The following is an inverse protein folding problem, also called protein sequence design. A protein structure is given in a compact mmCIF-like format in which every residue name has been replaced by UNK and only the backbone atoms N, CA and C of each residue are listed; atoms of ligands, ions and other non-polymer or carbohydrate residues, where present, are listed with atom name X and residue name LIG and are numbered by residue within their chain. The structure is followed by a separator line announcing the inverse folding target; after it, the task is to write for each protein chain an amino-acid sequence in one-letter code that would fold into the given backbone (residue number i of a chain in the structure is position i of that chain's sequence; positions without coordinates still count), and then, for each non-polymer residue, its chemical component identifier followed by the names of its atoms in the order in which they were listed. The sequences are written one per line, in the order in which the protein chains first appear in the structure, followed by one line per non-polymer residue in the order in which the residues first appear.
data_IF_196713765303
#
_entry.id   IF_196713765303
#
_cell.length_a   1.000
_cell.length_b   1.000
_cell.length_c   1.000
_cell.angle_alpha   90.00
_cell.angle_beta   90.00
_cell.angle_gamma   90.00
#
_symmetry.space_group_name_H-M   'P 1'
#
loop_
_entity.id
_entity.type
_entity.pdbx_description
1 polymer ?
#
# COMPACT_ATOMS: atom_id res chain seq x y z
N UNK A 1 -11.26 4.16 8.20
CA UNK A 1 -9.90 3.45 8.91
C UNK A 1 -10.39 1.84 8.78
N UNK A 2 -11.31 1.54 9.65
CA UNK A 2 -11.79 -0.01 9.63
C UNK A 2 -11.81 -0.85 8.57
N UNK A 3 -12.06 -0.16 7.16
CA UNK A 3 -12.09 -0.89 5.89
C UNK A 3 -11.00 -1.14 5.35
N UNK A 4 -9.83 -0.14 5.92
CA UNK A 4 -8.98 -0.85 4.86
C UNK A 4 -8.21 -2.38 5.50
N UNK A 5 -8.38 -2.68 6.70
CA UNK A 5 -8.29 -4.46 7.51
C UNK A 5 -8.87 -5.15 6.10
N UNK A 6 -9.85 -5.19 5.74
CA UNK A 6 -10.62 -5.83 4.48
C UNK A 6 -9.41 -5.80 3.59
N UNK A 7 -8.56 -4.50 3.23
CA UNK A 7 -8.36 -4.84 2.02
C UNK A 7 -7.65 -5.97 1.17
N UNK A 8 -6.80 -6.44 2.43
CA UNK A 8 -6.19 -7.81 1.63
C UNK A 8 -6.70 -8.85 1.39
N UNK A 9 -8.05 -9.00 2.13
CA UNK A 9 -8.93 -9.95 1.80
C UNK A 9 -9.80 -9.64 0.28
N UNK A 10 -10.30 -8.22 -0.25
CA UNK A 10 -10.86 -8.24 -1.36
C UNK A 10 -9.82 -7.84 -2.41
N UNK A 11 -8.51 -7.62 -2.16
CA UNK A 11 -7.71 -7.95 -3.16
C UNK A 11 -7.57 -9.05 -3.85
N UNK A 12 -7.65 -10.30 -2.41
CA UNK A 12 -7.35 -11.69 -2.87
C UNK A 12 -8.92 -12.42 -3.77
N UNK A 13 -9.79 -11.96 -3.52
CA UNK A 13 -10.95 -12.17 -3.88
C UNK A 13 -11.27 -11.75 -5.18
N UNK A 14 -11.14 -10.45 -5.63
CA UNK A 14 -11.39 -9.90 -5.84
C UNK A 14 -10.79 -9.96 -7.59
N UNK A 15 -9.23 -9.68 -6.90
CA UNK A 15 -7.89 -9.46 -8.13
C UNK A 15 -7.07 -10.71 -8.20
N UNK A 16 -7.50 -11.76 -7.38
CA UNK A 16 -6.66 -12.88 -7.19
C UNK A 16 -5.43 -12.65 -7.02
N UNK A 17 -4.80 -11.35 -6.21
CA UNK A 17 -3.35 -11.31 -6.35
C UNK A 17 -3.23 -11.96 -4.88
N UNK A 18 -2.52 -12.96 -4.36
CA UNK A 18 -2.16 -13.42 -3.13
C UNK A 18 -0.68 -12.92 -2.50
N UNK A 19 -1.18 -12.26 -1.62
CA UNK A 19 -0.27 -11.41 -0.61
C UNK A 19 0.20 -12.31 0.23
N UNK A 20 1.87 -12.21 0.48
CA UNK A 20 3.12 -13.14 1.49
C UNK A 20 2.07 -12.64 2.95
N UNK A 21 1.98 -13.51 3.61
CA UNK A 21 2.10 -13.59 5.05
C UNK A 21 2.31 -12.16 5.69
N UNK A 22 4.01 -12.26 5.49
CA UNK A 22 4.67 -11.65 5.99
C UNK A 22 4.26 -9.73 5.24
N UNK A 23 3.98 -10.04 4.38
CA UNK A 23 3.34 -8.44 3.86
C UNK A 23 1.87 -8.01 5.03
N UNK A 24 1.14 -9.06 4.52
CA UNK A 24 0.27 -9.07 5.60
C UNK A 24 0.18 -8.58 7.08
N UNK A 25 0.98 -9.50 7.92
CA UNK A 25 1.51 -9.03 9.50
C UNK A 25 2.08 -7.70 9.28
N UNK A 26 3.05 -7.21 8.53
CA UNK A 26 3.69 -5.66 8.22
C UNK A 26 2.24 -4.67 8.21
N UNK A 27 1.17 -5.27 7.14
CA UNK A 27 0.12 -3.74 6.81
C UNK A 27 -0.67 -4.07 7.89
N UNK A 28 -1.18 -5.34 8.60
CA UNK A 28 -1.97 -5.79 10.16
C UNK A 28 -1.30 -4.43 11.21
N UNK A 29 0.02 -4.45 11.34
CA UNK A 29 0.61 -3.78 12.04
C UNK A 29 1.11 -2.01 11.79
N UNK A 30 0.50 -1.72 10.62
CA UNK A 30 0.71 -0.65 10.16
C UNK A 30 -0.59 -0.07 10.42
N UNK A 31 -1.68 -0.39 10.67
CA UNK A 31 -3.11 -0.42 10.43
C UNK A 31 -3.52 -0.07 12.18
N UNK A 32 -2.52 -0.87 13.08
CA UNK A 32 -2.52 -1.28 14.64
C UNK A 32 -2.22 0.44 14.93
N UNK A 33 -0.98 1.14 14.32
CA UNK A 33 -0.39 1.78 15.05
C UNK A 33 -1.41 3.22 13.70
N UNK A 34 -2.21 3.32 13.03
CA UNK A 34 -2.30 4.30 12.16
C UNK A 34 -3.50 4.62 12.85
N UNK A 35 -4.66 3.65 13.16
CA UNK A 35 -5.80 3.70 13.89
C UNK A 35 -5.76 3.45 15.26
N UNK A 36 -5.37 2.65 16.02
CA UNK A 36 -5.51 2.68 17.15
C UNK A 36 -4.22 3.23 18.26
N UNK A 37 -3.08 3.48 17.43
CA UNK A 37 -2.48 4.13 18.47
C UNK A 37 -2.53 5.85 17.58
N UNK A 38 -2.52 6.34 16.94
CA UNK A 38 -2.50 7.37 16.07
C UNK A 38 -3.87 7.76 16.27
N UNK A 39 -4.73 7.71 15.84
CA UNK A 39 -6.43 7.87 16.11
C UNK A 39 -6.95 7.68 17.77
N UNK A 40 -7.47 6.51 18.06
CA UNK A 40 -7.78 6.53 18.86
C UNK A 40 -7.05 6.73 20.46
N UNK A 41 -5.58 6.74 20.61
CA UNK A 41 -4.81 7.02 21.86
C UNK A 41 -3.96 8.51 21.51
N UNK A 42 -4.55 8.94 20.27
CA UNK A 42 -4.08 10.27 19.73
C UNK A 42 -2.57 10.75 19.19
N UNK A 43 -2.07 9.78 19.16
CA UNK A 43 -0.59 9.82 19.04
C UNK A 43 -0.08 11.43 17.65
N UNK A 44 -1.11 10.94 16.80
CA UNK A 44 -0.80 12.30 15.88
C UNK A 44 -0.91 13.34 16.80
N UNK A 45 -1.82 13.59 17.57
CA UNK A 45 -1.82 14.90 18.44
C UNK A 45 -0.64 14.83 18.92
N UNK A 46 0.21 14.32 19.76
CA UNK A 46 1.11 13.84 20.65
C UNK A 46 2.63 14.14 20.18
N UNK A 47 2.91 13.48 19.12
CA UNK A 47 4.04 13.11 18.82
C UNK A 47 4.10 13.67 16.93
N UNK A 48 4.86 14.77 16.83
CA UNK A 48 4.92 15.66 15.96
C UNK A 48 5.43 14.70 14.96
N UNK A 49 6.08 13.68 14.81
CA UNK A 49 6.85 12.85 13.71
C UNK A 49 5.80 11.59 13.29
N UNK A 50 4.95 11.53 14.04
CA UNK A 50 3.97 9.89 14.15
C UNK A 50 3.38 9.53 12.94
N UNK A 51 2.71 10.56 11.95
CA UNK A 51 2.65 11.10 10.61
C UNK A 51 3.35 10.77 9.66
N UNK A 52 4.22 11.82 9.80
CA UNK A 52 5.55 11.63 8.73
C UNK A 52 6.18 10.05 8.96
N UNK A 53 6.21 9.22 10.29
CA UNK A 53 6.70 7.76 9.92
C UNK A 53 5.53 6.99 9.32
N UNK A 54 4.46 6.98 9.34
CA UNK A 54 3.46 5.88 8.92
C UNK A 54 3.23 6.56 7.42
N UNK A 55 3.27 7.79 6.98
CA UNK A 55 3.94 8.22 5.47
C UNK A 55 5.14 7.58 4.72
N UNK A 56 6.13 7.77 5.38
CA UNK A 56 7.18 6.83 5.04
C UNK A 56 7.59 5.34 4.78
N UNK A 57 6.40 5.15 6.25
CA UNK A 57 6.29 3.43 6.07
C UNK A 57 5.77 2.63 4.95
N UNK A 58 4.51 3.52 4.69
CA UNK A 58 3.32 3.28 3.87
C UNK A 58 3.80 3.21 2.55
N UNK A 59 4.68 3.95 2.35
CA UNK A 59 5.58 4.12 0.88
C UNK A 59 6.36 2.93 0.27
N UNK A 60 6.96 2.97 1.49
CA UNK A 60 7.89 1.47 1.74
C UNK A 60 6.95 -0.05 1.15
N UNK A 61 5.84 -0.03 1.94
CA UNK A 61 4.91 -1.01 1.90
C UNK A 61 4.46 -1.22 0.68
N UNK A 62 4.03 -0.53 -0.05
CA UNK A 62 3.09 -0.10 -1.03
C UNK A 62 4.07 -0.26 -2.09
N UNK A 63 5.38 -0.01 -2.04
CA UNK A 63 6.53 0.08 -3.35
C UNK A 63 6.58 -1.80 -3.41
N UNK A 64 6.82 -2.57 -2.16
CA UNK A 64 6.55 -4.24 -2.15
C UNK A 64 5.56 -4.29 -3.11
N UNK A 65 4.25 -4.39 -2.74
CA UNK A 65 3.07 -4.34 -3.50
C UNK A 65 2.87 -4.55 -4.53
N UNK A 66 3.30 -3.47 -5.01
CA UNK A 66 3.51 -2.84 -6.44
C UNK A 66 3.93 -3.69 -6.95
N UNK A 67 5.42 -4.43 -6.56
CA UNK A 67 6.16 -5.52 -7.45
C UNK A 67 5.25 -6.53 -7.37
N UNK A 68 4.63 -7.05 -6.13
CA UNK A 68 3.82 -8.29 -6.53
C UNK A 68 2.69 -8.19 -7.34
N UNK A 69 1.98 -7.00 -6.96
CA UNK A 69 1.08 -6.61 -8.23
C UNK A 69 1.29 -6.42 -9.78
N UNK A 70 2.80 -6.13 -10.36
CA UNK A 70 3.12 -6.40 -11.33
C UNK A 70 3.83 -7.66 -11.80
N UNK A 71 4.36 -8.83 -11.30
CA UNK A 71 4.59 -9.89 -11.02
C UNK A 71 3.40 -10.75 -10.89
N UNK A 72 2.15 -11.02 -10.38
CA UNK A 72 1.30 -11.38 -10.84
C UNK A 72 0.23 -11.38 -11.95
N UNK A 73 0.17 -9.62 -12.22
CA UNK A 73 -0.55 -9.66 -13.61
C UNK A 73 0.17 -10.00 -14.51
N UNK A 74 2.03 -10.27 -14.58
CA UNK A 74 2.53 -10.76 -16.11
C UNK A 74 2.59 -12.29 -15.65
N UNK A 75 2.35 -13.34 -14.66
CA UNK A 75 2.45 -14.54 -14.35
C UNK A 75 0.44 -14.81 -15.23
N UNK A 76 -0.08 -14.05 -14.86
CA UNK A 76 -1.42 -14.25 -15.67
C UNK A 76 -1.95 -14.89 -16.77
N UNK A 77 -0.81 -13.96 -17.38
CA UNK A 77 -1.23 -14.41 -19.11
C UNK A 77 -0.51 -15.72 -19.90
N UNK A 78 -1.06 -16.20 -20.70
CA UNK A 78 -0.52 -17.33 -21.52
C UNK A 78 0.67 -16.72 -22.58
N UNK A 79 1.58 -16.33 -22.04
CA UNK A 79 2.74 -15.99 -22.74
C UNK A 79 3.58 -14.60 -22.09
N UNK A 80 4.35 -15.33 -21.59
CA UNK A 80 5.30 -14.39 -20.46
C UNK A 80 6.40 -13.21 -21.32
N UNK A 81 5.21 -12.19 -20.98
CA UNK A 81 6.40 -10.92 -21.42
C UNK A 81 7.21 -10.72 -20.05
N UNK A 82 8.29 -10.66 -20.97
CA UNK A 82 9.59 -10.47 -20.19
C UNK A 82 9.91 -8.88 -20.00
N UNK A 83 9.11 -8.17 -19.16
CA UNK A 83 9.28 -7.19 -18.63
C UNK A 83 10.83 -6.06 -18.37
N UNK A 84 11.04 -5.69 -18.32
CA UNK A 84 12.30 -5.12 -17.58
C UNK A 84 12.68 -4.71 -16.32
N UNK A 85 13.65 -5.26 -15.47
CA UNK A 85 13.69 -4.56 -14.11
C UNK A 85 13.49 -3.33 -13.74
N UNK A 86 13.77 -2.20 -15.05
CA UNK A 86 13.32 -0.73 -15.12
C UNK A 86 12.31 -0.49 -14.73
N UNK A 87 11.61 -0.91 -15.72
CA UNK A 87 9.75 -1.58 -16.31
C UNK A 87 8.86 -1.49 -14.45
N UNK A 88 9.00 -2.48 -14.13
CA UNK A 88 9.01 -3.55 -13.55
C UNK A 88 9.26 -1.98 -12.10
N UNK A 89 10.03 -1.99 -11.33
CA UNK A 89 10.67 -0.48 -10.77
C UNK A 89 9.78 0.92 -10.67
N UNK A 90 9.82 0.89 -11.66
CA UNK A 90 9.27 2.42 -12.52
C UNK A 90 7.45 2.19 -12.43
N UNK A 91 7.05 1.21 -12.72
CA UNK A 91 5.91 0.66 -12.64
C UNK A 91 4.63 0.84 -10.66
N UNK A 92 5.94 0.10 -10.15
CA UNK A 92 5.65 -0.43 -8.46
C UNK A 92 5.96 1.19 -8.08
N UNK A 93 6.55 1.97 -8.27
CA UNK A 93 7.20 3.58 -7.98
C UNK A 93 5.63 4.08 -8.32
N UNK A 94 5.32 4.40 -9.28
CA UNK A 94 3.98 5.04 -9.94
C UNK A 94 2.81 4.05 -8.98
N UNK A 95 2.86 3.13 -8.79
CA UNK A 95 1.86 2.88 -8.16
C UNK A 95 1.79 2.99 -6.50
N UNK A 96 2.65 3.05 -5.96
CA UNK A 96 2.60 4.32 -4.90
C UNK A 96 2.25 5.27 -4.98
N UNK A 97 3.16 6.14 -5.64
CA UNK A 97 2.66 7.45 -6.10
C UNK A 97 1.20 7.95 -6.31
N UNK A 98 0.31 7.41 -7.25
CA UNK A 98 -0.86 6.82 -7.44
C UNK A 98 -1.76 6.71 -6.36
N UNK A 99 -1.50 5.42 -5.47
CA UNK A 99 -2.08 4.83 -4.12
C UNK A 99 -2.27 6.74 -2.74
N UNK A 100 -1.04 7.11 -3.04
CA UNK A 100 -0.88 7.94 -1.79
C UNK A 100 -1.93 9.55 -2.57
N UNK A 101 -1.49 9.67 -3.54
CA UNK A 101 -2.79 10.97 -4.17
C UNK A 101 -3.97 10.58 -3.67
N UNK A 102 -4.25 9.14 -4.23
CA UNK A 102 -5.58 9.07 -3.88
C UNK A 102 -6.28 9.10 -2.17
N UNK A 103 -5.13 8.70 -1.18
CA UNK A 103 -5.16 8.94 0.07
C UNK A 103 -5.16 10.35 0.48
N UNK A 104 -4.45 11.52 -0.10
CA UNK A 104 -4.70 12.85 0.06
C UNK A 104 -5.77 13.02 0.04
N UNK A 105 -6.36 13.09 -1.29
CA UNK A 105 -7.66 13.68 -1.89
C UNK A 105 -9.05 13.00 -0.94
N UNK A 106 -8.47 11.61 -0.61
CA UNK A 106 -9.44 11.46 0.46
C UNK A 106 -9.64 12.27 1.87
N UNK A 107 -8.43 12.50 2.19
CA UNK A 107 -8.32 12.99 3.62
C UNK A 107 -8.96 14.57 3.57
N UNK A 108 -8.43 15.20 2.12
CA UNK A 108 -9.24 16.53 1.54
C UNK A 108 -10.54 16.48 1.61
N UNK A 109 -11.60 15.01 1.29
CA UNK A 109 -12.62 14.93 0.90
C UNK A 109 -12.99 14.70 1.88
N UNK A 110 -12.58 14.11 3.46
CA UNK A 110 -12.87 14.17 4.73
C UNK A 110 -13.35 15.45 5.29
N UNK A 111 -11.96 16.31 5.68
CA UNK A 111 -11.93 17.69 5.74
C UNK A 111 -13.39 18.63 5.18
N UNK A 112 -13.44 18.24 4.03
CA UNK A 112 -14.29 19.29 3.47
C UNK A 112 -15.79 19.07 3.62
N UNK A 113 -15.91 17.40 3.84
CA UNK A 113 -17.73 17.19 3.75
C UNK A 113 -17.74 16.57 5.79
N UNK A 114 -16.96 16.53 6.06
CA UNK A 114 -17.30 16.12 8.00
C UNK A 114 -16.70 17.03 8.76
N UNK A 115 -15.63 18.35 8.09
CA UNK A 115 -15.01 19.06 9.34
C UNK A 115 -13.88 18.48 10.00
N UNK A 116 -13.26 18.09 8.86
CA UNK A 116 -11.86 17.01 10.02
C UNK A 116 -10.69 17.96 9.80
N UNK A 117 -9.57 17.84 10.21
CA UNK A 117 -8.58 18.35 10.06
C UNK A 117 -7.53 17.14 9.75
N UNK A 118 -7.52 16.00 8.63
CA UNK A 118 -6.63 15.15 8.49
C UNK A 118 -4.96 15.67 7.78
N UNK A 119 -5.76 16.66 6.68
CA UNK A 119 -4.32 17.39 6.48
C UNK A 119 -3.81 18.52 6.94
N UNK A 120 -4.05 18.85 8.31
CA UNK A 120 -3.55 19.53 9.19
C UNK A 120 -3.80 20.97 8.98
N UNK A 121 -4.72 21.74 8.09
CA UNK A 121 -4.59 22.84 7.43
C UNK A 121 -5.28 23.59 8.78
N UNK A 122 -5.73 23.28 9.91
CA UNK A 122 -5.82 23.98 10.96
C UNK A 122 -5.23 23.60 12.06
N UNK A 123 -4.37 24.79 12.96
CA UNK A 123 -3.79 24.47 14.43
C UNK A 123 -4.92 24.23 15.08
N UNK A 124 -4.74 22.83 15.47
CA UNK A 124 -5.32 21.94 16.25
C UNK A 124 -4.68 20.85 17.20
N UNK A 125 -5.02 21.09 18.54
CA UNK A 125 -4.28 19.85 18.98
C UNK A 125 -4.88 18.53 18.52
N UNK A 126 -5.64 18.19 17.80
CA UNK A 126 -6.85 17.05 17.13
C UNK A 126 -7.45 16.97 15.96
N UNK A 127 -6.99 15.50 15.23
CA UNK A 127 -7.63 15.57 13.88
C UNK A 127 -8.97 15.66 13.71
N UNK A 128 -9.76 15.78 15.25
CA UNK A 128 -10.86 16.17 14.68
C UNK A 128 -11.17 17.42 15.21
N UNK A 129 -10.77 18.66 15.86
CA UNK A 129 -11.35 20.03 16.18
C UNK A 129 -11.64 20.74 14.83
N UNK A 130 -13.01 21.10 15.12
CA UNK A 130 -13.91 22.32 14.38
C UNK A 130 -13.50 23.53 14.62
N UNK A 131 -12.65 23.76 15.69
CA UNK A 131 -12.57 25.18 15.84
C UNK A 131 -11.01 25.43 16.25
N UNK A 132 -10.28 25.20 15.11
CA UNK A 132 -9.12 25.70 14.88
C UNK A 132 -8.97 26.94 14.04
N UNK A 133 -8.16 27.73 14.43
CA UNK A 133 -7.59 28.39 13.61
C UNK A 133 -6.62 27.95 12.26
N UNK A 134 -7.67 28.60 11.22
CA UNK A 134 -7.07 28.01 9.67
C UNK A 134 -5.52 28.50 8.99
N UNK A 135 -5.17 28.01 8.88
CA UNK A 135 -3.35 27.65 8.64
C UNK A 135 -3.74 29.17 6.96
N UNK A 136 -2.90 29.59 6.81
CA UNK A 136 -2.88 30.40 5.44
C UNK A 136 -1.96 30.17 4.63
N UNK A 137 -2.08 30.13 3.32
CA UNK A 137 -0.99 29.75 1.62
C UNK A 137 0.08 28.86 2.08
N UNK A 138 1.02 28.71 1.97
CA UNK A 138 2.10 27.87 2.27
C UNK A 138 2.44 26.71 3.65
N UNK A 139 1.84 27.14 4.45
CA UNK A 139 1.38 26.81 5.96
C UNK A 139 0.29 25.56 5.70
N UNK A 140 -0.75 26.01 5.25
CA UNK A 140 -2.11 24.79 4.89
C UNK A 140 -1.80 23.83 3.86
N UNK A 141 -0.65 24.11 2.92
CA UNK A 141 -0.02 22.67 1.73
C UNK A 141 0.95 21.94 2.39
N UNK A 142 1.88 22.36 3.53
CA UNK A 142 2.94 21.79 4.24
C UNK A 142 2.63 20.51 4.31
N UNK A 143 1.49 20.39 5.00
CA UNK A 143 1.10 18.72 5.96
C UNK A 143 1.20 17.67 4.67
N UNK A 144 -0.05 18.34 3.67
CA UNK A 144 0.05 16.97 2.37
C UNK A 144 1.32 17.31 1.57
N UNK A 145 1.98 18.18 1.16
CA UNK A 145 3.64 18.00 0.80
C UNK A 145 4.63 17.22 1.32
N UNK A 146 4.73 17.43 2.76
CA UNK A 146 5.81 16.59 3.33
C UNK A 146 5.56 15.08 3.19
N UNK A 147 3.90 14.69 3.50
CA UNK A 147 3.87 13.51 3.46
C UNK A 147 3.63 12.59 1.65
N UNK A 148 3.47 13.48 0.59
CA UNK A 148 3.88 13.41 -0.58
C UNK A 148 5.40 13.14 -0.92
N UNK A 149 6.01 13.86 -0.19
CA UNK A 149 7.58 13.75 -0.14
C UNK A 149 8.21 12.15 0.67
N UNK A 150 7.60 12.12 1.66
CA UNK A 150 7.92 10.65 2.81
C UNK A 150 7.83 9.56 1.86
N UNK A 151 6.25 9.66 1.54
CA UNK A 151 5.92 8.18 0.46
C UNK A 151 6.81 7.55 -0.50
N UNK A 152 6.53 9.15 -1.40
CA UNK A 152 7.99 9.17 -2.61
C UNK A 152 8.96 8.74 -2.39
N UNK A 153 10.11 9.03 -1.47
CA UNK A 153 11.46 8.51 -0.53
C UNK A 153 11.39 7.21 -0.25
N UNK A 154 10.18 6.40 0.81
CA UNK A 154 9.76 5.13 1.17
C UNK A 154 9.73 4.63 -0.43
N UNK A 155 9.10 5.09 -1.01
CA UNK A 155 8.40 4.14 -1.98
C UNK A 155 9.56 4.01 -3.24
N UNK A 156 10.73 5.24 -3.55
CA UNK A 156 11.53 5.32 -4.57
C UNK A 156 12.52 4.61 -3.75
N UNK A 157 13.31 4.20 -2.13
CA UNK A 157 14.31 3.21 -1.63
C UNK A 157 13.81 1.81 -2.35
N UNK A 158 12.66 1.36 -2.10
CA UNK A 158 12.24 -0.12 -2.12
C UNK A 158 12.51 -0.29 -3.25
N UNK A 159 11.92 0.97 -4.81
CA UNK A 159 11.43 0.66 -6.16
C UNK A 159 12.96 0.66 -6.94
N UNK A 160 14.10 0.96 -6.17
CA UNK A 160 15.96 1.34 -6.17
C UNK A 160 16.26 0.07 -5.72
N UNK A 161 16.12 -0.66 -4.29
CA UNK A 161 16.50 -1.97 -4.42
C UNK A 161 15.50 -3.03 -5.00
N UNK A 162 14.60 -3.15 -5.54
CA UNK A 162 13.73 -3.87 -6.38
C UNK A 162 14.22 -3.64 -7.72
N UNK A 163 14.63 -2.42 -8.74
CA UNK A 163 15.14 -3.10 -9.36
C UNK A 163 16.70 -3.73 -9.38
N UNK A 164 17.60 -3.11 -8.64
CA UNK A 164 19.19 -3.67 -8.40
C UNK A 164 18.50 -5.20 -8.32
N UNK A 165 17.70 -5.96 -7.16
CA UNK A 165 17.28 -7.42 -6.83
C UNK A 165 17.38 -7.76 -8.21
N UNK A 166 16.09 -7.56 -9.40
CA UNK A 166 15.84 -7.89 -10.03
C UNK A 166 17.01 -7.66 -11.27
N UNK A 167 17.76 -7.22 -11.83
CA UNK A 167 18.81 -6.69 -12.36
C UNK A 167 19.67 -7.87 -11.82
N UNK A 168 20.54 -7.70 -11.07
CA UNK A 168 21.40 -9.21 -10.40
C UNK A 168 20.55 -10.66 -10.44
N UNK A 169 19.63 -10.43 -10.38
CA UNK A 169 19.39 -12.00 -10.31
C UNK A 169 19.41 -12.63 -9.14
N UNK A 170 19.78 -11.83 -8.18
CA UNK A 170 19.88 -12.31 -6.77
C UNK A 170 18.54 -12.30 -5.79
N UNK A 171 19.21 -13.55 -5.33
CA UNK A 171 17.66 -13.51 -3.95
C UNK A 171 17.76 -11.69 -3.07
N UNK A 172 17.25 -11.18 -3.00
CA UNK A 172 16.89 -10.44 -2.43
C UNK A 172 15.63 -10.04 -1.60
N UNK A 173 15.07 -8.93 -0.48
CA UNK A 173 13.84 -8.58 -0.19
C UNK A 173 12.86 -9.30 -1.16
N UNK A 174 12.39 -7.85 -2.18
CA UNK A 174 11.86 -7.93 -3.10
C UNK A 174 11.35 -9.73 -3.91
N UNK A 175 12.42 -10.18 -4.13
CA UNK A 175 12.78 -11.24 -4.92
C UNK A 175 12.10 -12.47 -3.82
N UNK A 176 12.54 -12.11 -2.74
CA UNK A 176 11.99 -13.71 -1.83
C UNK A 176 10.68 -13.80 -1.39
N UNK A 177 9.88 -11.87 -1.68
CA UNK A 177 8.79 -11.93 -1.12
C UNK A 177 7.45 -12.26 -3.06
N UNK A 178 8.39 -11.80 -3.71
CA UNK A 178 7.82 -12.46 -5.25
C UNK A 178 7.95 -14.26 -5.18
N UNK A 179 8.88 -14.78 -4.43
CA UNK A 179 9.23 -16.54 -4.41
C UNK A 179 7.94 -16.75 -3.35
N UNK A 180 7.35 -16.34 -2.71
CA UNK A 180 6.76 -16.77 -1.59
C UNK A 180 5.24 -16.50 -2.79
N UNK A 181 4.91 -16.11 -3.49
CA UNK A 181 3.28 -15.30 -4.20
C UNK A 181 3.83 -16.44 -4.94
N UNK A 182 4.84 -16.57 -5.86
CA UNK A 182 4.61 -18.09 -6.66
C UNK A 182 4.67 -19.37 -6.00
N UNK A 183 5.24 -19.62 -5.04
CA UNK A 183 4.91 -21.10 -4.20
C UNK A 183 3.31 -21.09 -3.79
N UNK A 184 3.47 -19.88 -3.42
CA UNK A 184 1.48 -20.06 -2.73
C UNK A 184 0.72 -20.07 -3.90
N UNK A 185 0.90 -19.63 -4.91
CA UNK A 185 0.28 -19.71 -6.35
C UNK A 185 0.53 -21.58 -6.78
N UNK A 186 1.23 -21.74 -7.04
CA UNK A 186 1.91 -23.64 -7.36
C UNK A 186 0.86 -24.81 -6.38
N UNK A 187 0.80 -24.23 -5.40
CA UNK A 187 0.13 -24.79 -3.91
C UNK A 187 -1.58 -25.03 -4.35
N UNK A 188 -2.13 -23.92 -4.60
CA UNK A 188 -3.14 -23.53 -4.82
C UNK A 188 -3.89 -24.09 -6.53
N UNK A 189 -3.46 -25.65 -6.39
CA UNK A 189 -3.65 -26.37 -7.80
C UNK A 189 -5.39 -26.06 -7.30
N UNK A 190 -6.55 -25.91 -8.17
CA UNK A 190 -7.74 -26.12 -8.32
C UNK A 190 -8.05 -27.68 -8.35
N UNK A 191 -8.50 -28.11 -7.22
CA UNK A 191 -8.91 -29.85 -7.11
C UNK A 191 -9.71 -29.72 -8.72
N UNK A 192 -9.18 -31.12 -9.52
CA UNK A 192 -9.41 -31.30 -10.61
C UNK A 192 -11.53 -31.89 -10.58
N UNK A 193 -12.46 -31.04 -11.45
CA UNK A 193 -13.68 -30.95 -11.55
C UNK A 193 -13.75 -32.59 -11.69
N UNK A 194 -14.60 -33.30 -10.93
CA UNK A 194 -14.98 -34.69 -10.79
C UNK A 194 -15.30 -34.50 -12.42
N UNK A 195 -15.04 -35.32 -12.92
CA UNK A 195 -15.88 -35.63 -14.21
C UNK A 195 -16.96 -36.50 -14.07
N UNK A 196 -18.27 -35.74 -14.37
CA UNK A 196 -19.70 -36.84 -14.35
C UNK A 196 -19.48 -37.84 -15.45
N UNK A 197 -19.17 -38.92 -14.67
CA UNK A 197 -19.20 -39.81 -16.33
C UNK A 197 -20.82 -40.01 -16.19
N UNK A 198 -21.61 -39.46 -17.08
CA UNK A 198 -23.11 -39.83 -17.54
C UNK A 198 -22.84 -41.17 -18.19
N UNK A 199 -23.45 -41.91 -17.47
CA UNK A 199 -23.50 -43.42 -17.56
C UNK A 199 -24.94 -43.52 -18.88
N UNK A 200 -24.47 -43.51 -20.19
CA UNK A 200 -25.17 -43.71 -21.49
C UNK A 200 -26.19 -45.29 -20.64
N UNK A 201 -27.46 -45.21 -20.77
CA UNK A 201 -28.33 -46.18 -20.97
C UNK A 201 -28.56 -46.02 -22.90
#
# INVERSE_FOLDING_TARGET
MLVLLFVPVFTKKVFKILIPNSLYIVFTIFCFCAIILGDVKDFFGTYRHWDSMLHFSSGMMLAVFGFILVNTLNHTKKGHVRLSPFFVAATAFCFVMTVQSLWEICEFLCDEWFGLNAQTYMVSGSSYSKDGIMLVGHEALRDTMEDFMLDGIGGLIISVIGYINLKRGKPGFVNAELQKVDDDAGEYQPKPKKKHHTKGK
#
